data_IF_425139085671
#
_entry.id   IF_425139085671
#
_cell.length_a   1.000
_cell.length_b   1.000
_cell.length_c   1.000
_cell.angle_alpha   90.00
_cell.angle_beta   90.00
_cell.angle_gamma   90.00
#
_symmetry.space_group_name_H-M   'P 1'
#
loop_
_entity.id
_entity.type
_entity.pdbx_description
1 polymer ?
#
# COMPACT_ATOMS: atom_id res chain seq x y z
N UNK A 1 4.24 9.57 -15.65
CA UNK A 1 2.51 10.10 -15.42
C UNK A 1 2.72 10.67 -13.82
N UNK A 2 2.27 11.64 -13.86
CA UNK A 2 2.43 12.16 -12.07
C UNK A 2 0.46 12.28 -12.00
N UNK A 3 0.79 11.90 -10.26
CA UNK A 3 -0.30 11.79 -9.84
C UNK A 3 -0.65 12.20 -8.69
N UNK A 4 -1.26 13.08 -8.61
CA UNK A 4 -1.33 14.14 -7.22
C UNK A 4 -2.56 13.48 -6.46
N UNK A 5 -1.65 13.11 -4.97
CA UNK A 5 -2.70 13.15 -4.21
C UNK A 5 -3.03 14.58 -3.17
N UNK A 6 -4.30 14.49 -3.15
CA UNK A 6 -4.78 15.40 -2.11
C UNK A 6 -5.25 15.21 -0.90
N UNK A 7 -4.80 15.41 0.39
CA UNK A 7 -5.20 15.42 2.00
C UNK A 7 -6.49 16.82 2.76
N UNK A 8 -7.04 16.02 3.07
CA UNK A 8 -7.96 17.07 3.85
C UNK A 8 -7.26 17.46 5.17
N UNK A 9 -7.81 17.86 5.99
CA UNK A 9 -7.75 18.35 7.81
C UNK A 9 -6.91 17.30 8.13
N UNK A 10 -6.33 16.84 8.79
CA UNK A 10 -6.22 15.67 9.91
C UNK A 10 -7.49 15.83 11.03
N UNK A 11 -8.44 15.15 11.02
CA UNK A 11 -8.94 14.99 11.92
C UNK A 11 -8.59 13.73 13.30
N UNK A 12 -7.92 12.89 12.97
CA UNK A 12 -7.33 12.15 14.42
C UNK A 12 -5.91 11.78 13.57
N UNK A 13 -5.30 11.03 14.49
CA UNK A 13 -4.02 10.35 14.89
C UNK A 13 -3.94 9.77 15.72
N UNK A 14 -3.88 8.34 15.78
CA UNK A 14 -3.19 7.20 16.73
C UNK A 14 -1.76 6.82 16.81
N UNK A 15 -1.33 6.02 17.40
CA UNK A 15 -0.24 5.50 17.10
C UNK A 15 -0.48 3.55 17.01
N UNK A 16 0.39 3.36 16.41
CA UNK A 16 0.21 1.56 15.85
C UNK A 16 1.23 0.97 15.42
N UNK A 17 1.09 -0.38 15.33
CA UNK A 17 2.38 -1.26 15.14
C UNK A 17 1.78 -1.69 13.89
N UNK A 18 3.12 -2.27 12.96
CA UNK A 18 2.63 -2.91 11.27
C UNK A 18 4.24 -4.11 11.48
N UNK A 19 3.28 -5.35 11.84
CA UNK A 19 3.71 -6.56 11.45
C UNK A 19 5.51 -6.30 10.56
N UNK A 20 6.38 -6.70 11.25
CA UNK A 20 8.01 -6.43 10.48
C UNK A 20 7.75 -7.28 9.07
N UNK A 21 6.81 -8.13 8.52
CA UNK A 21 6.75 -9.20 7.37
C UNK A 21 6.35 -8.38 6.31
N UNK A 22 4.84 -7.50 6.93
CA UNK A 22 4.05 -6.64 6.24
C UNK A 22 5.28 -5.33 5.54
N UNK A 23 5.93 -4.91 6.75
CA UNK A 23 6.51 -3.70 6.60
C UNK A 23 7.59 -3.76 5.55
N UNK A 24 8.69 -4.67 5.82
CA UNK A 24 9.83 -5.48 5.25
C UNK A 24 9.50 -5.77 4.04
N UNK A 25 8.66 -6.39 3.43
CA UNK A 25 7.72 -6.83 2.02
C UNK A 25 7.55 -5.73 1.49
N UNK A 26 7.12 -4.55 1.51
CA UNK A 26 6.76 -3.11 1.09
C UNK A 26 7.98 -2.50 0.78
N UNK A 27 8.94 -2.49 1.40
CA UNK A 27 9.87 -1.93 1.33
C UNK A 27 10.57 -2.53 0.62
N UNK A 28 11.17 -4.05 0.44
CA UNK A 28 11.65 -4.59 -0.93
C UNK A 28 10.69 -4.49 -1.95
N UNK A 29 9.64 -4.38 -1.92
CA UNK A 29 8.84 -4.20 -3.41
C UNK A 29 9.53 -2.30 -3.94
N UNK A 30 9.03 -1.65 -2.81
CA UNK A 30 9.71 -0.43 -3.03
C UNK A 30 11.00 -0.19 -4.11
N UNK A 31 11.88 -0.94 -3.15
CA UNK A 31 13.35 -1.05 -3.58
C UNK A 31 13.70 -1.24 -5.29
N UNK A 32 12.74 -2.40 -5.27
CA UNK A 32 12.68 -2.33 -7.28
C UNK A 32 11.81 -1.63 -7.85
N UNK A 33 11.44 -0.66 -7.50
CA UNK A 33 10.76 0.92 -8.66
C UNK A 33 11.73 1.54 -8.31
N UNK A 34 11.64 2.08 -9.82
CA UNK A 34 13.03 2.93 -9.77
C UNK A 34 12.56 4.52 -9.86
N UNK A 35 11.17 4.31 -9.72
CA UNK A 35 10.80 6.13 -9.50
C UNK A 35 10.20 5.94 -8.37
N UNK A 36 10.93 5.15 -7.27
CA UNK A 36 10.81 5.38 -5.78
C UNK A 36 8.89 5.69 -5.10
N UNK A 37 8.24 4.91 -6.21
CA UNK A 37 7.10 4.91 -5.70
C UNK A 37 6.47 3.49 -5.81
N UNK A 38 6.21 3.06 -5.65
CA UNK A 38 5.04 1.38 -5.41
C UNK A 38 3.42 1.69 -5.19
N UNK A 39 2.73 1.66 -6.24
CA UNK A 39 1.48 1.16 -6.21
C UNK A 39 0.57 0.06 -5.91
N UNK A 40 0.01 -0.16 -4.95
CA UNK A 40 0.07 -1.49 -4.49
C UNK A 40 -2.14 -1.64 -4.23
N UNK A 41 -2.45 -2.38 -5.82
CA UNK A 41 -3.95 -2.25 -5.72
C UNK A 41 -4.70 -3.06 -4.86
N UNK A 42 -5.69 -2.86 -3.71
CA UNK A 42 -6.41 -3.36 -2.62
C UNK A 42 -7.82 -4.01 -3.36
N UNK A 43 -7.90 -4.67 -4.50
CA UNK A 43 -8.72 -4.98 -4.70
C UNK A 43 -10.07 -5.64 -4.38
N UNK A 44 -9.98 -6.21 -3.00
CA UNK A 44 -10.84 -6.30 -2.04
C UNK A 44 -11.80 -5.26 -1.39
N UNK A 45 -10.94 -4.58 -1.40
CA UNK A 45 -11.74 -3.05 -0.63
C UNK A 45 -11.73 -1.63 -1.79
N UNK A 46 -11.14 -1.80 -2.86
CA UNK A 46 -11.13 -1.10 -4.06
C UNK A 46 -9.97 -0.01 -3.97
N UNK A 47 -9.12 0.03 -3.19
CA UNK A 47 -8.41 0.51 -2.41
C UNK A 47 -7.18 0.74 -3.39
N UNK A 48 -6.59 1.72 -3.55
CA UNK A 48 -4.42 1.63 -4.08
C UNK A 48 -4.09 2.61 -2.66
N UNK A 49 -3.09 1.78 -2.29
CA UNK A 49 -2.19 2.24 -1.47
C UNK A 49 -1.09 2.58 -1.90
N UNK A 50 -0.37 3.67 -1.91
CA UNK A 50 0.90 4.57 -2.61
C UNK A 50 2.27 4.29 -1.62
N UNK A 51 2.91 4.27 -2.00
CA UNK A 51 4.01 3.42 -0.90
C UNK A 51 5.30 4.58 -1.49
N UNK A 52 6.01 5.25 -0.50
CA UNK A 52 7.23 5.65 -0.80
C UNK A 52 8.25 5.79 0.70
N UNK A 53 9.06 6.34 0.40
CA UNK A 53 9.81 6.07 1.45
C UNK A 53 10.09 6.68 2.94
N UNK A 54 8.63 7.82 2.83
CA UNK A 54 8.17 8.33 4.53
C UNK A 54 6.70 7.86 4.47
N UNK A 55 5.97 7.20 3.90
CA UNK A 55 4.70 6.84 4.33
C UNK A 55 3.90 6.52 3.31
N UNK A 56 3.14 5.50 3.92
CA UNK A 56 1.99 4.98 3.18
C UNK A 56 0.92 5.76 3.35
N UNK A 57 0.22 5.84 1.55
CA UNK A 57 -1.23 6.56 1.77
C UNK A 57 -2.43 5.88 0.97
N UNK A 58 -3.45 5.62 1.79
CA UNK A 58 -4.64 4.63 1.10
C UNK A 58 -5.47 5.60 0.30
N UNK A 59 -5.84 5.70 -0.80
CA UNK A 59 -6.95 6.26 -1.66
C UNK A 59 -7.85 5.31 -2.03
N UNK A 60 -8.86 5.88 -1.97
CA UNK A 60 -10.30 5.02 -1.82
C UNK A 60 -10.48 4.91 -4.06
N UNK A 61 -11.31 3.81 -4.13
CA UNK A 61 -10.83 3.72 -6.06
C UNK A 61 -12.51 5.32 -6.26
N UNK A 62 -13.34 5.08 -5.53
CA UNK A 62 -14.42 6.22 -5.52
C UNK A 62 -13.94 7.71 -5.80
N UNK A 63 -13.05 8.31 -4.65
CA UNK A 63 -12.65 9.26 -4.39
C UNK A 63 -11.37 9.41 -4.93
N UNK A 64 -11.83 10.06 -6.69
CA UNK A 64 -9.97 10.01 -7.19
C UNK A 64 -9.32 11.15 -6.83
N UNK A 65 -7.96 10.10 -6.23
CA UNK A 65 -6.64 10.55 -5.57
C UNK A 65 -6.62 11.48 -3.97
N UNK A 66 -8.03 11.09 -3.08
CA UNK A 66 -8.23 11.90 -1.90
C UNK A 66 -7.53 10.54 -1.21
N UNK A 67 -6.79 11.15 -0.44
CA UNK A 67 -5.95 10.48 0.82
C UNK A 67 -7.26 10.24 2.37
N UNK A 68 -7.76 8.87 2.52
CA UNK A 68 -8.63 8.72 3.97
C UNK A 68 -7.45 8.65 5.03
N UNK A 69 -6.41 7.66 4.95
CA UNK A 69 -5.61 6.90 5.82
C UNK A 69 -4.27 7.39 5.25
N UNK A 70 -3.56 8.03 5.77
CA UNK A 70 -1.88 7.48 5.87
C UNK A 70 -0.97 7.20 7.22
N UNK A 71 -0.09 6.07 6.37
CA UNK A 71 0.73 5.74 7.82
C UNK A 71 1.67 5.93 7.52
N UNK A 72 2.13 7.18 8.58
CA UNK A 72 3.65 7.73 8.60
C UNK A 72 4.43 7.69 9.76
N UNK A 73 5.82 8.15 9.76
CA UNK A 73 6.46 8.40 10.86
C UNK A 73 6.85 7.09 11.22
N UNK A 74 6.93 5.65 10.37
CA UNK A 74 7.57 5.06 10.58
C UNK A 74 8.75 5.03 11.58
N UNK A 75 9.08 3.98 12.21
CA UNK A 75 10.75 4.03 13.23
C UNK A 75 11.01 2.75 13.28
N UNK A 76 11.91 2.61 12.04
CA UNK A 76 12.42 0.91 12.20
C UNK A 76 13.68 0.73 12.59
N UNK A 77 14.55 1.64 13.12
CA UNK A 77 15.45 1.56 13.82
C UNK A 77 15.19 1.44 15.08
N UNK A 78 13.91 1.65 15.89
CA UNK A 78 14.13 1.80 17.03
C UNK A 78 13.97 0.19 17.61
N UNK A 79 13.43 -0.57 16.90
CA UNK A 79 13.76 -2.43 16.82
C UNK A 79 14.81 -2.77 17.81
N UNK A 80 15.24 -4.02 18.55
CA UNK A 80 16.31 -4.47 18.57
C UNK A 80 16.63 -6.21 17.08
N UNK A 81 15.02 -5.95 16.81
CA UNK A 81 15.24 -7.24 15.72
C UNK A 81 14.52 -6.76 14.82
N UNK A 82 14.50 -7.54 13.51
CA UNK A 82 14.28 -7.69 12.20
C UNK A 82 12.93 -8.12 12.22
N UNK A 83 12.45 -9.01 12.95
CA UNK A 83 11.75 -9.72 13.17
C UNK A 83 10.17 -8.96 13.96
N UNK A 84 10.51 -8.27 14.71
CA UNK A 84 10.22 -7.24 15.56
C UNK A 84 9.17 -6.36 14.74
N UNK A 85 7.77 -6.03 15.03
CA UNK A 85 6.37 -5.14 14.31
C UNK A 85 7.10 -3.43 14.72
N UNK A 86 7.37 -2.88 13.47
CA UNK A 86 7.94 -1.13 13.22
C UNK A 86 6.32 -0.61 13.49
N UNK A 87 7.02 0.42 14.92
CA UNK A 87 6.16 1.46 15.10
C UNK A 87 5.61 2.61 14.39
N UNK A 88 4.48 3.18 14.21
CA UNK A 88 3.86 3.83 13.07
C UNK A 88 3.28 4.85 13.63
N UNK A 89 2.77 5.50 12.91
CA UNK A 89 1.47 6.30 12.96
C UNK A 89 0.32 6.33 12.39
N UNK A 90 -0.80 6.41 12.32
CA UNK A 90 -1.83 6.64 11.11
C UNK A 90 -2.79 7.89 11.59
N UNK A 91 -2.75 8.47 10.66
CA UNK A 91 -3.66 10.01 10.33
C UNK A 91 -4.06 9.89 9.58
N UNK A 92 -6.08 10.51 9.88
CA UNK A 92 -7.05 10.07 9.43
C UNK A 92 -7.75 11.75 8.96
N UNK A 93 -8.11 11.38 8.00
CA UNK A 93 -8.58 12.68 6.94
C UNK A 93 -9.96 12.38 6.60
N UNK A 94 -10.53 11.29 6.75
CA UNK A 94 -12.42 10.85 6.90
C UNK A 94 -12.25 10.33 8.40
N UNK A 95 -13.81 11.17 8.89
CA UNK A 95 -14.90 10.37 10.27
C UNK A 95 -15.11 9.29 9.98
N UNK A 96 -15.77 8.16 10.85
CA UNK A 96 -15.32 7.00 11.06
C UNK A 96 -14.80 6.11 10.26
N UNK A 97 -13.76 5.86 10.17
CA UNK A 97 -12.69 5.27 9.57
C UNK A 97 -11.79 3.79 9.79
N UNK A 98 -12.83 3.66 11.50
CA UNK A 98 -12.32 2.36 12.00
C UNK A 98 -12.22 1.33 11.59
N UNK A 99 -13.46 0.53 10.60
CA UNK A 99 -13.69 -0.23 9.75
C UNK A 99 -12.96 -0.09 8.62
N UNK A 100 -12.74 1.06 8.24
CA UNK A 100 -11.91 0.53 6.98
C UNK A 100 -10.03 0.35 7.20
N UNK A 101 -9.90 0.67 8.56
CA UNK A 101 -8.53 0.94 9.57
C UNK A 101 -8.33 -0.77 9.24
N UNK A 102 -8.91 -1.45 10.41
CA UNK A 102 -9.15 -2.40 10.31
C UNK A 102 -9.50 -3.88 9.33
N UNK A 103 -9.85 -3.24 8.29
CA UNK A 103 -9.66 -4.57 6.88
C UNK A 103 -8.26 -3.91 6.24
N UNK A 104 -7.85 -2.44 6.56
CA UNK A 104 -6.51 -2.40 5.67
C UNK A 104 -5.39 -3.44 6.73
N UNK A 105 -5.84 -3.85 8.09
CA UNK A 105 -4.74 -5.05 8.81
C UNK A 105 -4.62 -5.67 8.15
N UNK A 106 -5.31 -6.35 7.40
CA UNK A 106 -5.56 -7.77 6.67
C UNK A 106 -5.34 -7.64 5.00
N UNK A 107 -5.86 -6.69 4.24
CA UNK A 107 -6.40 -7.00 3.45
C UNK A 107 -4.63 -6.37 2.25
N UNK A 108 -4.44 -5.26 3.25
CA UNK A 108 -2.98 -4.63 2.64
C UNK A 108 -1.77 -5.64 2.30
N UNK A 109 -1.40 -6.33 3.63
CA UNK A 109 -0.60 -7.33 3.74
C UNK A 109 -0.76 -8.83 2.66
N UNK A 110 -2.20 -8.85 2.51
CA UNK A 110 -3.06 -9.91 1.49
C UNK A 110 -2.49 -9.15 -0.10
N UNK A 111 -2.40 -8.10 -0.64
CA UNK A 111 -2.32 -7.00 -1.92
C UNK A 111 -0.68 -7.28 -2.02
N UNK A 112 0.27 -6.96 -1.09
CA UNK A 112 1.47 -7.40 -1.24
C UNK A 112 1.83 -8.57 -1.44
N UNK A 113 1.38 -9.75 -0.96
CA UNK A 113 1.69 -10.76 -1.37
C UNK A 113 0.85 -11.11 -2.48
N UNK A 114 -0.14 -11.35 -2.99
CA UNK A 114 -0.39 -11.43 -4.23
C UNK A 114 0.63 -10.22 -5.51
N UNK A 115 0.95 -9.46 -5.17
CA UNK A 115 1.94 -8.45 -5.71
C UNK A 115 3.14 -8.90 -6.14
N UNK A 116 3.85 -9.46 -5.08
CA UNK A 116 5.21 -10.01 -4.96
C UNK A 116 4.91 -11.49 -5.59
N UNK A 117 3.65 -11.89 -5.87
CA UNK A 117 4.20 -13.62 -6.54
C UNK A 117 3.49 -13.22 -7.79
N UNK A 118 3.13 -11.86 -8.58
CA UNK A 118 3.30 -12.00 -9.75
C UNK A 118 4.48 -12.18 -10.58
N UNK A 119 4.24 -13.37 -10.91
CA UNK A 119 5.92 -13.82 -11.95
C UNK A 119 6.21 -12.42 -12.87
N UNK A 120 7.42 -11.93 -12.90
CA UNK A 120 7.89 -11.06 -13.98
C UNK A 120 8.00 -11.66 -15.21
N UNK A 121 7.12 -11.62 -16.12
CA UNK A 121 6.78 -12.31 -17.77
C UNK A 121 8.11 -11.50 -18.45
N UNK A 122 9.49 -12.73 -18.17
CA UNK A 122 10.53 -12.25 -18.30
C UNK A 122 10.70 -12.90 -20.41
N UNK A 123 10.72 -11.92 -20.78
CA UNK A 123 10.67 -12.70 -22.84
C UNK A 123 9.99 -11.29 -23.17
N UNK A 124 10.03 -11.05 -24.46
CA UNK A 124 9.46 -10.87 -25.31
C UNK A 124 8.14 -11.43 -25.19
N UNK A 125 6.97 -10.16 -25.41
CA UNK A 125 5.52 -10.29 -25.23
C UNK A 125 4.60 -11.74 -26.21
N UNK A 126 4.49 -12.59 -25.75
CA UNK A 126 3.71 -13.47 -26.82
C UNK A 126 2.01 -13.21 -27.17
N UNK A 127 2.00 -13.40 -28.62
CA UNK A 127 0.85 -13.23 -29.32
C UNK A 127 -0.11 -14.44 -28.75
N UNK A 128 -0.92 -14.11 -28.03
CA UNK A 128 -2.27 -14.92 -28.00
C UNK A 128 -3.06 -14.72 -29.07
N UNK A 129 -3.28 -15.76 -30.34
CA UNK A 129 -4.05 -16.16 -31.21
C UNK A 129 -5.25 -16.42 -30.06
N UNK A 130 -6.72 -15.30 -30.41
CA UNK A 130 -7.96 -16.03 -30.34
C UNK A 130 -8.75 -16.35 -31.29
N UNK A 131 -9.32 -17.43 -31.30
CA UNK A 131 -9.80 -18.60 -32.47
C UNK A 131 -11.11 -17.30 -32.83
N UNK A 132 -11.63 -16.99 -34.20
CA UNK A 132 -12.46 -16.53 -34.31
C UNK A 132 -13.92 -17.40 -33.89
N UNK A 133 -14.90 -16.89 -33.03
CA UNK A 133 -15.91 -17.95 -33.09
C UNK A 133 -16.75 -18.00 -34.36
N UNK A 134 -16.95 -19.42 -34.24
CA UNK A 134 -17.92 -20.28 -35.31
C UNK A 134 -19.17 -20.05 -35.46
#
# INVERSE_FOLDING_TARGET
>A
MEITCHRDLEINREARYLPASTYNLAITLLSRCPTKHLFVPIRSMQYMAIIDSEEFVFIDGERKCWIDIAWQNFKPHVRDALDQPVAYQAAYYRDNMSVIMARLQSEFPAALQALINKERLEGPARIINFPAKR
#
